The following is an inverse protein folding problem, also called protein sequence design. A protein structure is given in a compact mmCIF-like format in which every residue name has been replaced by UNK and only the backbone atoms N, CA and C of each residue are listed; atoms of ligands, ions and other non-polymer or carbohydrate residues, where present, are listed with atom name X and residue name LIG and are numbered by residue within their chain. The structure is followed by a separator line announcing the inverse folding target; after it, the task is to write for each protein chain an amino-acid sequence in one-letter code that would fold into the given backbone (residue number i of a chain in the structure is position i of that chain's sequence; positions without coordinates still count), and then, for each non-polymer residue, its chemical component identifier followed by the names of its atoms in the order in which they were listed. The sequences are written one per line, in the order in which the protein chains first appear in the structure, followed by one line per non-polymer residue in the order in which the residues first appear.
data_IF_274491583696
#
_entry.id   IF_274491583696
#
_cell.length_a   1.000
_cell.length_b   1.000
_cell.length_c   1.000
_cell.angle_alpha   90.00
_cell.angle_beta   90.00
_cell.angle_gamma   90.00
#
_symmetry.space_group_name_H-M   'P 1'
#
loop_
_entity.id
_entity.type
_entity.pdbx_description
1 polymer ?
#
# COMPACT_ATOMS: atom_id res chain seq x y z
N UNK A 1 -22.23 -7.72 -28.81
CA UNK A 1 -21.75 -7.68 -27.66
C UNK A 1 -20.40 -7.67 -27.23
N UNK A 2 -20.67 -6.37 -27.06
CA UNK A 2 -19.61 -5.75 -26.45
C UNK A 2 -18.84 -5.67 -24.77
N UNK A 3 -17.93 -6.80 -24.80
CA UNK A 3 -17.24 -6.88 -23.38
C UNK A 3 -16.75 -5.89 -22.76
N UNK A 4 -17.07 -4.87 -22.36
CA UNK A 4 -16.22 -3.63 -21.40
C UNK A 4 -15.21 -4.35 -20.50
N UNK A 5 -14.40 -4.99 -21.05
CA UNK A 5 -13.39 -5.16 -20.07
C UNK A 5 -13.08 -3.85 -18.70
N UNK A 6 -13.42 -4.29 -18.00
CA UNK A 6 -12.84 -3.18 -16.93
C UNK A 6 -11.33 -3.34 -17.11
N UNK A 7 -10.66 -2.34 -17.21
CA UNK A 7 -9.41 -2.46 -16.19
C UNK A 7 -9.11 -1.81 -15.42
N UNK A 8 -8.79 -3.26 -14.34
CA UNK A 8 -8.98 -2.55 -12.80
C UNK A 8 -7.64 -2.17 -12.82
N UNK A 9 -7.03 -0.91 -12.86
CA UNK A 9 -5.74 -0.62 -12.10
C UNK A 9 -5.90 0.29 -10.69
N UNK A 10 -4.56 -0.71 -10.12
CA UNK A 10 -4.80 0.01 -8.80
C UNK A 10 -3.65 1.63 -9.26
N UNK A 11 -4.66 2.96 -9.45
CA UNK A 11 -4.25 4.07 -9.80
C UNK A 11 -3.13 4.79 -8.98
N UNK A 12 -1.88 4.11 -9.16
CA UNK A 12 -0.72 4.93 -8.64
C UNK A 12 -0.10 6.02 -9.95
N UNK A 13 -0.87 7.44 -9.82
CA UNK A 13 -1.09 8.37 -10.92
C UNK A 13 -1.56 8.09 -12.15
N UNK A 14 -2.70 8.71 -12.15
CA UNK A 14 -3.53 8.39 -13.51
C UNK A 14 -2.84 8.88 -15.29
N UNK A 15 -1.24 9.17 -15.19
CA UNK A 15 -1.03 9.70 -16.16
C UNK A 15 0.47 9.46 -16.60
N UNK A 16 0.86 8.05 -16.17
CA UNK A 16 2.16 7.17 -16.82
C UNK A 16 1.94 6.12 -17.22
N UNK A 17 2.68 5.93 -18.78
CA UNK A 17 2.76 4.74 -19.39
C UNK A 17 2.92 3.60 -18.18
N UNK A 18 2.64 1.92 -19.22
CA UNK A 18 2.81 1.18 -17.93
C UNK A 18 3.88 0.84 -17.82
N UNK A 19 5.19 1.33 -18.52
CA UNK A 19 6.69 1.20 -18.44
C UNK A 19 6.66 2.16 -17.19
N UNK A 20 6.47 3.21 -16.92
CA UNK A 20 6.92 4.26 -16.46
C UNK A 20 6.17 4.20 -14.67
N UNK A 21 5.03 3.62 -14.70
CA UNK A 21 4.67 3.36 -13.76
C UNK A 21 4.98 2.14 -12.81
N UNK A 22 5.71 0.75 -13.55
CA UNK A 22 6.56 0.12 -13.47
C UNK A 22 7.76 0.55 -12.58
N UNK A 23 8.68 1.65 -13.48
CA UNK A 23 9.50 1.78 -12.96
C UNK A 23 9.62 3.14 -11.72
N UNK A 24 8.47 3.45 -11.72
CA UNK A 24 8.35 4.37 -10.64
C UNK A 24 8.26 2.96 -9.26
N UNK A 25 7.56 2.33 -9.33
CA UNK A 25 6.84 1.52 -8.02
C UNK A 25 7.97 0.67 -7.98
N UNK A 26 9.14 0.68 -8.91
CA UNK A 26 10.27 -0.42 -8.63
C UNK A 26 11.57 0.17 -7.57
N UNK A 27 11.21 1.85 -8.70
CA UNK A 27 12.63 2.95 -8.01
C UNK A 27 12.36 3.38 -6.55
N UNK A 28 11.01 4.07 -6.66
CA UNK A 28 10.32 4.95 -6.18
C UNK A 28 9.90 4.38 -4.37
N UNK A 29 9.03 3.38 -5.03
CA UNK A 29 8.70 2.70 -3.38
C UNK A 29 9.08 1.66 -3.11
N UNK A 30 10.43 1.65 -3.35
CA UNK A 30 11.57 0.49 -3.19
C UNK A 30 10.91 -0.87 -2.71
N UNK A 31 9.50 -1.53 -3.76
CA UNK A 31 9.26 -2.51 -3.85
C UNK A 31 9.85 -3.58 -4.52
N UNK A 32 11.02 -3.78 -5.00
CA UNK A 32 11.53 -4.39 -6.03
C UNK A 32 11.86 -6.36 -5.33
N UNK A 33 11.13 -6.21 -4.10
CA UNK A 33 10.76 -7.86 -3.65
C UNK A 33 9.42 -8.28 -4.13
N UNK A 34 8.33 -7.58 -3.59
CA UNK A 34 7.14 -7.87 -3.25
C UNK A 34 5.89 -7.30 -4.25
N UNK A 35 6.67 -6.58 -5.38
CA UNK A 35 5.83 -6.11 -6.32
C UNK A 35 6.06 -7.23 -7.49
N UNK A 36 4.92 -8.30 -7.99
CA UNK A 36 4.82 -8.90 -9.06
C UNK A 36 3.92 -8.52 -10.08
N UNK A 37 4.34 -8.29 -11.67
CA UNK A 37 3.19 -8.45 -12.81
C UNK A 37 2.94 -10.01 -13.28
N UNK A 38 1.74 -10.52 -12.79
CA UNK A 38 1.50 -12.13 -13.34
C UNK A 38 0.15 -11.75 -14.25
N UNK A 39 0.51 -12.27 -15.33
CA UNK A 39 -0.56 -12.27 -16.38
C UNK A 39 -1.41 -11.33 -16.62
N UNK A 40 -0.55 -9.87 -16.68
CA UNK A 40 -1.31 -8.30 -16.49
C UNK A 40 -1.62 -7.97 -15.35
N UNK A 41 -2.20 -8.54 -13.96
CA UNK A 41 -2.50 -8.05 -12.83
C UNK A 41 -1.56 -7.74 -11.89
N UNK A 42 -1.45 -6.93 -11.03
CA UNK A 42 -0.68 -6.41 -10.32
C UNK A 42 -0.43 -7.04 -8.67
N UNK A 43 0.26 -8.28 -8.62
CA UNK A 43 0.25 -8.64 -7.52
C UNK A 43 1.12 -8.10 -6.20
N UNK A 44 0.46 -7.63 -4.88
CA UNK A 44 1.54 -7.88 -3.93
C UNK A 44 1.82 -9.23 -3.35
N UNK A 45 2.55 -9.60 -3.05
CA UNK A 45 3.26 -11.18 -2.76
C UNK A 45 4.30 -10.44 -1.03
N UNK A 46 3.81 -10.52 -0.04
CA UNK A 46 4.23 -10.69 1.59
C UNK A 46 3.83 -11.96 2.72
N UNK A 47 4.22 -11.51 3.64
CA UNK A 47 4.18 -12.34 4.81
C UNK A 47 3.14 -11.80 5.82
N UNK A 48 2.64 -12.25 6.11
CA UNK A 48 1.34 -11.63 7.23
C UNK A 48 1.96 -11.21 8.98
N UNK A 49 1.23 -10.81 9.54
CA UNK A 49 2.04 -10.63 10.65
C UNK A 49 1.13 -11.64 11.69
N UNK A 50 2.30 -12.69 11.84
CA UNK A 50 1.70 -13.78 12.72
C UNK A 50 2.26 -13.70 14.37
N UNK A 51 1.48 -14.10 15.26
CA UNK A 51 1.67 -14.02 16.71
C UNK A 51 3.09 -14.05 17.02
N UNK A 52 4.43 -14.82 16.11
CA UNK A 52 5.67 -15.03 16.48
C UNK A 52 6.28 -13.73 16.18
N UNK A 53 5.71 -12.85 15.37
CA UNK A 53 6.38 -11.72 14.78
C UNK A 53 6.76 -10.61 15.81
N UNK A 54 7.79 -9.79 15.84
CA UNK A 54 8.59 -8.87 17.08
C UNK A 54 7.77 -7.81 16.70
N UNK A 55 7.29 -7.21 15.90
CA UNK A 55 6.31 -6.59 15.37
C UNK A 55 4.54 -6.63 15.52
N UNK A 56 4.31 -8.06 16.34
CA UNK A 56 2.91 -8.12 16.86
C UNK A 56 2.40 -7.53 17.99
N UNK A 57 1.25 -6.80 17.79
CA UNK A 57 0.42 -6.08 18.79
C UNK A 57 -0.31 -6.98 19.13
N UNK A 58 -1.17 -6.63 20.76
CA UNK A 58 -2.61 -7.26 20.90
C UNK A 58 -3.59 -7.56 20.09
N UNK A 59 -3.51 -6.66 19.30
CA UNK A 59 -4.67 -6.76 17.89
C UNK A 59 -4.80 -8.21 16.65
N UNK A 60 -5.81 -8.36 17.27
CA UNK A 60 -5.61 -10.35 16.11
C UNK A 60 -5.59 -9.81 14.94
N UNK A 61 -6.26 -8.85 13.95
CA UNK A 61 -5.99 -8.75 12.64
C UNK A 61 -5.37 -7.71 12.38
N UNK A 62 -3.68 -8.01 12.88
CA UNK A 62 -2.94 -6.43 12.43
C UNK A 62 -2.43 -6.86 10.92
N UNK A 63 -2.10 -5.84 10.35
CA UNK A 63 -1.84 -6.03 9.03
C UNK A 63 -0.16 -5.73 9.03
N UNK A 64 0.38 -6.21 8.12
CA UNK A 64 1.67 -5.67 7.84
C UNK A 64 2.04 -3.94 7.80
N UNK A 65 3.01 -3.95 8.47
CA UNK A 65 3.11 -2.32 7.50
C UNK A 65 3.48 -2.52 6.40
N UNK A 66 4.59 -3.04 6.30
CA UNK A 66 5.14 -2.67 4.66
C UNK A 66 4.04 -2.64 3.80
N UNK A 67 2.77 -3.17 3.56
CA UNK A 67 1.36 -3.27 3.02
C UNK A 67 1.01 -1.77 2.93
N UNK A 68 1.01 -1.21 4.06
CA UNK A 68 0.63 -0.28 4.13
C UNK A 68 1.44 0.89 3.61
N UNK A 69 2.75 0.57 3.95
CA UNK A 69 3.67 1.55 3.67
C UNK A 69 3.35 1.98 1.92
N UNK A 70 3.29 1.37 1.08
CA UNK A 70 2.94 0.96 -0.43
C UNK A 70 1.64 2.10 -0.45
N UNK A 71 0.67 1.64 0.33
CA UNK A 71 -0.27 2.55 -0.28
C UNK A 71 -0.54 3.86 0.45
N UNK A 72 0.44 4.08 1.35
CA UNK A 72 0.29 5.73 2.31
C UNK A 72 1.38 6.32 1.57
N UNK A 73 2.53 5.87 0.86
CA UNK A 73 3.45 6.56 -0.41
C UNK A 73 2.73 6.35 -1.53
N UNK A 74 1.85 5.96 -2.24
CA UNK A 74 1.37 5.60 -3.45
C UNK A 74 0.42 6.90 -3.50
N UNK A 75 -0.35 7.30 -2.28
CA UNK A 75 -1.43 7.52 -2.62
C UNK A 75 -1.91 9.32 -2.29
N UNK A 76 -0.54 9.40 -1.30
CA UNK A 76 -0.16 10.90 -0.17
C UNK A 76 0.98 11.01 -0.76
N UNK A 77 1.05 12.65 -0.10
CA UNK A 77 2.44 13.37 -0.04
C UNK A 77 2.51 13.70 0.95
N UNK A 78 3.47 14.29 1.32
CA UNK A 78 4.14 15.08 2.60
C UNK A 78 3.05 16.17 3.08
N UNK A 79 2.86 16.04 4.18
CA UNK A 79 1.31 16.80 5.17
C UNK A 79 0.22 16.45 4.34
N UNK A 80 -0.37 15.22 3.92
CA UNK A 80 -1.82 14.86 3.45
C UNK A 80 -2.09 14.00 4.61
N UNK A 81 -3.97 14.31 4.63
CA UNK A 81 -4.40 13.90 5.58
C UNK A 81 -4.27 12.39 5.37
N UNK A 82 -4.03 11.00 6.20
CA UNK A 82 -4.54 9.74 6.04
C UNK A 82 -5.35 9.92 7.07
N UNK A 83 -6.99 8.74 6.26
CA UNK A 83 -7.85 8.90 6.73
C UNK A 83 -8.02 7.07 7.33
N UNK A 84 -8.29 6.96 8.49
CA UNK A 84 -8.68 5.30 9.20
C UNK A 84 -9.39 5.46 10.01
N UNK A 85 -10.94 4.79 9.61
CA UNK A 85 -11.74 4.76 10.79
C UNK A 85 -12.30 3.35 10.94
N UNK A 86 -10.79 2.71 11.10
CA UNK A 86 -10.48 1.34 11.78
C UNK A 86 -9.26 1.25 12.42
N UNK A 87 -8.63 1.83 13.19
CA UNK A 87 -7.38 1.64 13.48
C UNK A 87 -6.90 0.28 13.83
N UNK A 88 -7.81 0.04 14.75
CA UNK A 88 -7.24 -1.55 14.95
C UNK A 88 -5.69 -1.62 15.68
N UNK A 89 -4.87 -1.74 14.87
CA UNK A 89 -3.62 -2.38 15.47
C UNK A 89 -3.10 -0.95 15.54
N UNK A 90 -3.47 0.36 14.91
CA UNK A 90 -2.65 1.25 14.71
C UNK A 90 -1.27 1.38 13.32
N UNK A 91 -1.42 0.24 12.55
CA UNK A 91 -0.42 -0.14 11.53
C UNK A 91 -0.52 1.04 10.71
N UNK A 92 -1.66 2.15 10.11
CA UNK A 92 -1.73 3.29 9.56
C UNK A 92 -1.65 4.49 9.99
N UNK A 93 -1.78 4.80 11.28
CA UNK A 93 -1.14 5.60 11.91
C UNK A 93 0.29 5.83 12.11
N UNK A 94 0.94 4.74 12.50
CA UNK A 94 2.66 4.44 12.20
C UNK A 94 3.14 4.59 10.81
N UNK A 95 2.35 4.16 9.98
CA UNK A 95 3.06 4.42 8.30
C UNK A 95 3.02 5.73 8.20
N UNK A 96 1.66 6.32 8.13
CA UNK A 96 1.58 7.94 8.10
C UNK A 96 2.49 8.53 8.65
N UNK A 97 2.60 8.77 9.91
CA UNK A 97 3.68 9.20 11.17
C UNK A 97 5.22 9.20 10.38
N UNK A 98 5.50 7.93 9.93
CA UNK A 98 6.89 8.03 9.71
C UNK A 98 7.01 8.42 8.03
N UNK A 99 6.26 8.65 7.60
CA UNK A 99 5.96 9.39 6.13
C UNK A 99 5.77 10.97 6.30
N UNK A 100 5.35 11.41 7.24
CA UNK A 100 5.20 13.04 7.40
C UNK A 100 3.93 13.00 6.84
N UNK A 101 2.93 12.20 7.56
CA UNK A 101 1.25 12.93 6.87
C UNK A 101 0.65 12.81 8.05
N UNK A 102 -0.43 13.81 8.03
CA UNK A 102 -1.88 14.01 8.99
C UNK A 102 -1.92 12.83 9.28
N UNK A 103 -2.40 12.32 10.36
CA UNK A 103 -3.65 10.80 10.44
C UNK A 103 -4.62 11.54 11.42
N UNK A 104 -5.87 10.88 10.85
CA UNK A 104 -7.20 11.49 11.32
C UNK A 104 -7.95 9.64 11.84
N UNK A 105 -7.88 9.66 12.83
CA UNK A 105 -8.28 8.23 13.25
C UNK A 105 -9.61 8.17 14.02
N UNK A 106 -10.56 7.22 14.64
CA UNK A 106 -11.31 6.94 14.92
C UNK A 106 -10.89 6.10 16.48
#
# INVERSE_FOLDING_TARGET
MLLYSYKKYILIRKNLSKIKQKIYIEKELNLEKCFKLYNGEDIIEMNIVKNVNKDKTAHVCQLPVKLVDIFVKASSNKNDIVFDPFMGSGTVAFSAKKKQKKIYWF
#
